data_IF_226081863834
#
_entry.id   IF_226081863834
#
_cell.length_a   1.000
_cell.length_b   1.000
_cell.length_c   1.000
_cell.angle_alpha   90.00
_cell.angle_beta   90.00
_cell.angle_gamma   90.00
#
_symmetry.space_group_name_H-M   'P 1'
#
loop_
_entity.id
_entity.type
_entity.pdbx_description
1 polymer ?
#
# COMPACT_ATOMS: atom_id res chain seq x y z
N UNK A 1 -6.29 29.15 -10.01
CA UNK A 1 -5.10 28.43 -9.51
C UNK A 1 -5.63 27.47 -8.32
N UNK A 2 -5.85 25.91 -8.65
CA UNK A 2 -5.99 25.55 -7.74
C UNK A 2 -5.02 24.19 -6.72
N UNK A 3 -5.19 24.30 -5.41
CA UNK A 3 -4.02 23.40 -4.66
C UNK A 3 -4.67 22.26 -4.05
N UNK A 4 -5.80 21.59 -4.67
CA UNK A 4 -6.54 20.56 -4.45
C UNK A 4 -5.10 19.76 -3.82
N UNK A 5 -4.47 19.44 -4.37
CA UNK A 5 -3.56 18.10 -4.20
C UNK A 5 -4.29 16.99 -5.70
N UNK A 6 -3.48 15.61 -5.68
CA UNK A 6 -4.01 14.85 -6.64
C UNK A 6 -3.83 13.38 -6.53
N UNK A 7 -4.77 12.91 -6.98
CA UNK A 7 -4.91 11.44 -7.61
C UNK A 7 -3.77 10.18 -7.51
N UNK A 8 -4.14 9.18 -6.95
CA UNK A 8 -3.14 8.21 -7.53
C UNK A 8 -4.08 7.50 -8.93
N UNK A 9 -3.01 7.32 -9.92
CA UNK A 9 -3.17 6.61 -10.85
C UNK A 9 -2.42 5.85 -11.45
N UNK A 10 -2.90 4.31 -12.16
CA UNK A 10 -1.99 3.97 -12.31
C UNK A 10 -2.63 2.86 -13.59
N UNK A 11 -2.74 3.83 -15.03
CA UNK A 11 -3.57 3.26 -15.95
C UNK A 11 -2.87 2.34 -17.19
N UNK A 12 -1.66 1.83 -16.40
CA UNK A 12 -1.09 0.84 -17.10
C UNK A 12 -0.50 -0.73 -16.39
N UNK A 13 -1.76 -0.20 -14.81
CA UNK A 13 -1.46 -1.74 -14.08
C UNK A 13 -2.68 -2.17 -13.89
N UNK A 14 -3.11 -3.02 -15.12
CA UNK A 14 -4.11 -4.23 -14.83
C UNK A 14 -3.82 -5.44 -13.54
N UNK A 15 -4.93 -5.15 -12.57
CA UNK A 15 -4.65 -6.63 -11.21
C UNK A 15 -5.74 -7.26 -11.19
N UNK A 16 -6.94 -7.21 -12.39
CA UNK A 16 -7.84 -7.71 -12.21
C UNK A 16 -8.75 -7.50 -10.86
N UNK A 17 -8.67 -6.25 -10.44
CA UNK A 17 -9.46 -5.72 -9.45
C UNK A 17 -8.47 -6.18 -7.83
N UNK A 18 -7.33 -6.62 -7.87
CA UNK A 18 -7.05 -7.29 -6.80
C UNK A 18 -6.23 -5.91 -6.37
N UNK A 19 -6.03 -5.00 -6.44
CA UNK A 19 -5.35 -3.28 -6.27
C UNK A 19 -6.75 -2.13 -6.90
N UNK A 20 -7.16 -1.66 -5.98
CA UNK A 20 -7.91 -0.53 -6.67
C UNK A 20 -7.28 1.13 -5.79
N UNK A 21 -7.71 2.04 -6.26
CA UNK A 21 -8.07 3.37 -5.90
C UNK A 21 -9.36 3.28 -5.23
N UNK A 22 -9.18 4.09 -3.83
CA UNK A 22 -10.64 4.45 -3.53
C UNK A 22 -11.03 5.59 -4.40
N UNK A 23 -12.34 6.00 -4.24
CA UNK A 23 -13.21 6.89 -5.27
C UNK A 23 -12.85 8.38 -4.61
N UNK A 24 -11.81 8.39 -3.78
CA UNK A 24 -11.40 10.22 -3.83
C UNK A 24 -10.22 9.90 -4.39
N UNK A 25 -9.79 8.84 -4.55
CA UNK A 25 -8.52 8.53 -5.72
C UNK A 25 -7.05 9.09 -4.87
N UNK A 26 -7.43 8.52 -3.17
CA UNK A 26 -6.47 9.21 -1.98
C UNK A 26 -5.67 8.32 -1.63
N UNK A 27 -6.10 6.84 -2.05
CA UNK A 27 -5.79 5.78 -1.29
C UNK A 27 -5.37 4.10 -2.27
N UNK A 28 -4.17 3.62 -2.37
CA UNK A 28 -4.14 1.92 -2.91
C UNK A 28 -4.20 1.96 -1.98
N UNK A 29 -5.74 0.37 -2.13
CA UNK A 29 -6.10 -0.46 -1.74
C UNK A 29 -6.05 -2.23 -2.00
N UNK A 30 -6.14 -2.83 -1.71
CA UNK A 30 -5.45 -3.35 -0.50
C UNK A 30 -3.86 -3.76 -0.15
N UNK A 31 -3.02 -2.64 0.62
CA UNK A 31 -1.65 -3.05 0.71
C UNK A 31 -1.32 -3.10 2.04
N UNK A 32 -0.82 -4.65 2.54
CA UNK A 32 -0.17 -4.71 3.20
C UNK A 32 1.15 -3.66 3.52
N UNK A 33 1.57 -3.24 5.05
CA UNK A 33 2.42 -2.22 5.48
C UNK A 33 2.40 -1.07 4.13
N UNK A 34 1.17 -0.77 3.56
CA UNK A 34 1.76 0.43 2.29
C UNK A 34 2.42 -0.06 1.51
N UNK A 35 2.67 -1.40 1.42
CA UNK A 35 3.79 -1.97 0.52
C UNK A 35 3.22 -3.14 -0.82
N UNK A 36 2.69 -4.07 0.00
CA UNK A 36 2.72 -5.21 -0.95
C UNK A 36 0.83 -5.75 -0.86
N UNK A 37 0.46 -6.08 -1.87
CA UNK A 37 -1.25 -6.59 -2.36
C UNK A 37 -1.14 -7.50 -1.58
N UNK A 38 -2.19 -8.02 -0.98
CA UNK A 38 -1.87 -9.60 -0.35
C UNK A 38 -2.47 -10.87 -1.42
N UNK A 39 -2.91 -10.56 -2.15
CA UNK A 39 -3.33 -11.72 -3.06
C UNK A 39 -2.48 -11.61 -4.16
N UNK A 40 -1.58 -10.38 -4.45
CA UNK A 40 -0.20 -10.44 -5.92
C UNK A 40 1.20 -10.24 -4.79
N UNK A 41 0.98 -10.83 -3.64
CA UNK A 41 2.44 -10.87 -2.82
C UNK A 41 3.32 -11.66 -3.82
N UNK A 42 4.51 -10.74 -3.42
CA UNK A 42 5.94 -11.48 -4.02
C UNK A 42 6.10 -10.86 -5.81
N UNK A 43 4.71 -10.82 -6.57
CA UNK A 43 4.78 -10.73 -8.42
C UNK A 43 4.55 -9.01 -8.00
N UNK A 44 4.11 -8.46 -6.84
CA UNK A 44 4.07 -6.99 -7.41
C UNK A 44 3.93 -6.16 -5.77
N UNK A 45 5.12 -5.07 -5.76
CA UNK A 45 5.30 -4.09 -4.98
C UNK A 45 4.97 -2.59 -4.88
N UNK A 46 4.68 -1.95 -4.17
CA UNK A 46 4.69 -0.43 -4.84
C UNK A 46 5.53 -0.17 -3.01
N UNK A 47 6.36 1.53 -3.93
CA UNK A 47 7.02 1.93 -2.94
C UNK A 47 6.32 3.70 -3.60
N UNK A 48 6.59 3.93 -1.95
CA UNK A 48 6.39 5.70 -2.33
C UNK A 48 4.79 5.85 -2.30
N UNK A 49 3.95 4.90 -1.79
CA UNK A 49 2.24 5.44 -1.78
C UNK A 49 2.13 6.18 -0.56
N UNK A 50 2.31 5.95 0.78
CA UNK A 50 1.79 6.93 1.74
C UNK A 50 2.07 8.37 1.74
N UNK A 51 1.63 9.12 2.15
CA UNK A 51 1.51 10.59 1.90
C UNK A 51 1.96 10.94 3.50
N UNK A 52 2.35 11.95 3.19
CA UNK A 52 2.76 12.78 4.75
C UNK A 52 4.02 12.13 5.44
N UNK A 53 4.85 12.14 4.80
CA UNK A 53 6.06 10.33 5.35
C UNK A 53 7.30 11.25 5.40
N UNK A 54 8.23 10.92 5.86
CA UNK A 54 9.73 11.34 5.82
C UNK A 54 9.84 10.65 4.38
N UNK A 55 9.65 11.47 3.53
CA UNK A 55 9.90 10.28 1.99
C UNK A 55 11.11 9.72 2.13
N UNK A 56 12.61 10.23 2.16
CA UNK A 56 13.76 9.57 1.88
C UNK A 56 14.39 8.25 3.04
N UNK A 57 13.49 8.34 4.10
CA UNK A 57 13.34 7.16 5.20
C UNK A 57 12.66 5.67 4.86
N UNK A 58 11.36 6.82 4.55
CA UNK A 58 10.10 5.50 4.44
C UNK A 58 10.17 4.53 3.07
N UNK A 59 10.77 5.43 2.03
CA UNK A 59 11.03 5.21 0.59
C UNK A 59 12.07 3.84 0.68
N UNK A 60 12.67 4.40 1.25
CA UNK A 60 13.92 3.50 1.76
C UNK A 60 13.86 2.14 2.24
N UNK A 61 13.16 2.26 3.13
CA UNK A 61 12.92 1.34 4.35
C UNK A 61 12.03 0.66 3.07
N UNK A 62 11.07 1.15 2.94
CA UNK A 62 10.10 0.13 1.54
C UNK A 62 10.93 -1.12 0.63
N UNK A 63 11.66 0.19 0.12
CA UNK A 63 12.82 -0.52 -0.94
C UNK A 63 13.80 -1.65 -0.59
N UNK A 64 14.43 -1.06 0.41
CA UNK A 64 15.17 -2.31 1.27
C UNK A 64 14.25 -3.47 1.21
N UNK A 65 13.10 -3.61 2.11
CA UNK A 65 12.14 -4.80 2.38
C UNK A 65 11.29 -5.34 1.22
N UNK A 66 11.04 -4.73 0.29
CA UNK A 66 11.13 -5.25 -1.02
C UNK A 66 12.38 -5.88 -1.36
N UNK A 67 13.87 -5.56 -1.65
CA UNK A 67 14.60 -6.37 -1.82
C UNK A 67 15.08 -7.36 -1.11
N UNK A 68 14.66 -7.37 -0.11
CA UNK A 68 14.76 -8.99 0.87
C UNK A 68 13.71 -9.83 0.66
N UNK A 69 12.65 -9.70 0.07
CA UNK A 69 11.29 -10.43 0.25
C UNK A 69 11.38 -10.84 -1.74
N UNK A 70 11.63 -10.69 -1.78
CA UNK A 70 11.86 -10.77 -3.86
C UNK A 70 12.53 -12.47 -3.97
N UNK A 71 14.10 -12.14 -2.95
CA UNK A 71 15.01 -13.68 -3.45
C UNK A 71 14.73 -14.71 -2.04
N UNK A 72 13.50 -14.22 -1.18
CA UNK A 72 13.22 -14.57 -0.50
C UNK A 72 14.07 -14.90 1.41
N UNK A 73 14.89 -13.82 0.98
CA UNK A 73 15.78 -13.60 2.43
C UNK A 73 14.94 -13.08 3.64
N UNK A 74 13.87 -12.76 3.40
CA UNK A 74 12.49 -12.40 4.69
C UNK A 74 11.19 -12.85 3.21
N UNK A 75 10.47 -13.48 4.69
CA UNK A 75 8.91 -14.16 3.98
C UNK A 75 8.29 -13.12 4.34
N UNK A 76 7.29 -13.05 3.35
CA UNK A 76 5.60 -12.22 3.89
C UNK A 76 4.86 -13.47 4.95
N UNK A 77 4.50 -12.57 5.88
CA UNK A 77 2.80 -13.66 6.49
C UNK A 77 2.02 -13.88 5.03
N UNK A 78 1.16 -14.94 5.42
CA UNK A 78 0.17 -15.34 4.53
C UNK A 78 -0.89 -14.68 4.10
N UNK A 79 -1.56 -14.49 2.82
CA UNK A 79 -2.31 -13.88 2.73
C UNK A 79 -3.24 -13.05 3.07
N UNK A 80 -3.86 -13.79 4.51
CA UNK A 80 -4.96 -14.01 5.16
C UNK A 80 -4.59 -13.11 6.06
N UNK A 81 -3.50 -13.33 6.46
CA UNK A 81 -2.78 -12.13 7.77
C UNK A 81 -2.23 -10.79 7.45
N UNK A 82 -1.43 -10.78 5.62
CA UNK A 82 -1.80 -9.54 5.37
C UNK A 82 -3.36 -8.86 5.29
N UNK A 83 -4.28 -9.57 4.99
CA UNK A 83 -5.49 -8.85 4.50
C UNK A 83 -6.10 -8.61 5.88
N UNK A 84 -5.75 -9.33 6.80
CA UNK A 84 -6.68 -8.86 8.51
C UNK A 84 -6.09 -7.87 8.85
N UNK A 85 -4.82 -7.63 8.62
CA UNK A 85 -3.36 -6.61 9.19
C UNK A 85 -4.16 -5.16 8.60
N UNK A 86 -4.33 -5.05 7.10
CA UNK A 86 -5.00 -4.20 6.11
C UNK A 86 -5.78 -3.69 6.68
N UNK A 87 -7.72 -5.10 6.85
CA UNK A 87 -8.48 -4.42 7.72
C UNK A 87 -8.47 -3.67 8.88
N UNK A 88 -7.68 -3.61 9.57
CA UNK A 88 -7.58 -3.51 11.07
C UNK A 88 -6.86 -1.90 10.73
N UNK A 89 -6.17 -1.78 9.87
CA UNK A 89 -5.27 -0.25 9.79
C UNK A 89 -6.69 0.45 9.25
N UNK A 90 -7.40 0.11 8.52
CA UNK A 90 -8.65 0.69 7.58
C UNK A 90 -9.18 1.14 9.04
N UNK A 91 -10.12 0.04 9.84
CA UNK A 91 -10.87 -0.03 10.68
C UNK A 91 -10.38 1.53 11.54
N UNK A 92 -9.08 1.35 12.47
CA UNK A 92 -8.67 2.13 12.99
C UNK A 92 -8.43 3.79 12.26
N UNK A 93 -8.45 3.88 11.02
CA UNK A 93 -7.83 4.68 10.67
C UNK A 93 -9.39 5.82 10.34
N UNK A 94 -10.91 5.02 10.16
CA UNK A 94 -11.70 5.43 10.18
C UNK A 94 -12.26 6.19 11.48
N UNK A 95 -12.02 4.99 12.55
CA UNK A 95 -12.43 5.58 14.30
C UNK A 95 -11.79 7.03 14.34
N UNK A 96 -10.66 7.40 13.64
CA UNK A 96 -9.49 8.18 14.35
C UNK A 96 -10.28 9.48 13.26
N UNK A 97 -10.76 9.16 12.06
CA UNK A 97 -11.64 10.73 11.92
C UNK A 97 -13.35 10.70 12.38
N UNK A 98 -13.59 9.71 13.09
CA UNK A 98 -14.67 10.00 13.86
C UNK A 98 -14.22 10.64 15.18
N UNK A 99 -13.59 10.74 15.64
CA UNK A 99 -12.94 11.50 17.00
C UNK A 99 -12.44 12.60 16.86
#
# INVERSE_FOLDING_TARGET
>A
MHCTGYDYSFPFLDTGGAVTVDEDGSRVSPLFEHTFPPALATGLSFVGVPKKVVVPWFYEAQARWVAQVLPGQRRLPPAEEMMRSVEEYHRRRAQAILA
#
